data_IF_416694951831
#
_entry.id   IF_416694951831
#
_cell.length_a   1.000
_cell.length_b   1.000
_cell.length_c   1.000
_cell.angle_alpha   90.00
_cell.angle_beta   90.00
_cell.angle_gamma   90.00
#
_symmetry.space_group_name_H-M   'P 1'
#
loop_
_entity.id
_entity.type
_entity.pdbx_description
1 polymer ?
#
# COMPACT_ATOMS: atom_id res chain seq x y z
N UNK A 1 42.12 47.33 36.19
CA UNK A 1 41.13 47.01 34.81
C UNK A 1 41.71 45.59 34.48
N UNK A 2 40.46 44.98 34.33
CA UNK A 2 40.93 43.56 33.83
C UNK A 2 39.61 43.26 33.02
N UNK A 3 40.13 43.65 31.95
CA UNK A 3 38.72 43.36 30.92
C UNK A 3 38.72 41.76 30.46
N UNK A 4 37.89 41.59 31.14
CA UNK A 4 36.66 39.79 30.89
C UNK A 4 36.04 39.77 29.29
N UNK A 5 37.33 39.12 28.73
CA UNK A 5 36.71 39.12 27.39
C UNK A 5 35.05 37.75 27.43
N UNK A 6 34.07 38.32 27.04
CA UNK A 6 33.04 37.47 26.69
C UNK A 6 33.11 36.37 25.69
N UNK A 7 33.29 34.80 26.50
CA UNK A 7 33.05 33.48 25.48
C UNK A 7 31.70 33.62 25.65
N UNK A 8 31.45 33.87 24.07
CA UNK A 8 30.14 33.45 23.29
C UNK A 8 29.75 31.99 23.21
N UNK A 9 29.22 31.50 24.23
CA UNK A 9 28.71 30.21 24.38
C UNK A 9 27.56 30.05 22.52
N UNK A 10 28.58 29.36 22.03
CA UNK A 10 27.86 29.33 20.30
C UNK A 10 26.30 27.95 20.98
N UNK A 11 25.82 28.32 20.71
CA UNK A 11 24.58 27.14 20.83
C UNK A 11 24.81 26.22 19.83
N UNK A 12 25.28 25.22 20.33
CA UNK A 12 25.26 24.07 19.45
C UNK A 12 24.20 23.57 18.82
N UNK A 13 23.43 24.07 17.72
CA UNK A 13 22.39 23.27 17.50
C UNK A 13 22.34 21.69 17.36
N UNK A 14 21.27 20.70 18.24
CA UNK A 14 21.01 19.18 17.90
C UNK A 14 21.79 18.99 16.74
N UNK A 15 21.08 19.84 15.56
CA UNK A 15 20.78 19.15 14.03
C UNK A 15 22.02 19.98 13.54
N UNK A 16 22.72 19.74 12.61
CA UNK A 16 23.73 20.05 11.53
C UNK A 16 22.88 20.41 10.41
N UNK A 17 23.61 21.47 9.22
CA UNK A 17 22.60 21.89 8.11
C UNK A 17 22.19 20.26 7.39
N UNK A 18 23.14 19.36 7.57
CA UNK A 18 22.56 17.70 6.35
C UNK A 18 21.50 17.69 6.94
N UNK A 19 21.54 16.81 8.08
CA UNK A 19 20.36 16.52 9.25
C UNK A 19 19.42 17.54 9.16
N UNK A 20 19.43 18.67 9.01
CA UNK A 20 18.09 19.73 8.53
C UNK A 20 17.74 19.84 7.17
N UNK A 21 18.06 19.18 6.31
CA UNK A 21 18.04 19.21 4.76
C UNK A 21 16.98 17.40 4.67
N UNK A 22 18.18 16.61 5.71
CA UNK A 22 17.27 15.15 5.74
C UNK A 22 16.17 15.78 6.38
N UNK A 23 15.78 16.33 7.76
CA UNK A 23 14.87 16.14 8.43
C UNK A 23 13.51 16.62 7.89
N UNK A 24 13.71 17.74 6.87
CA UNK A 24 12.76 18.35 5.69
C UNK A 24 12.26 17.89 4.86
N UNK A 25 13.22 16.64 4.20
CA UNK A 25 12.37 15.97 3.10
C UNK A 25 11.51 14.78 3.68
N UNK A 26 11.82 14.55 4.94
CA UNK A 26 10.81 13.13 5.82
C UNK A 26 9.69 14.23 6.14
N UNK A 27 9.23 15.78 5.99
CA UNK A 27 7.66 15.98 6.24
C UNK A 27 6.81 16.01 5.45
N UNK A 28 5.76 15.46 5.78
CA UNK A 28 4.41 15.84 4.45
C UNK A 28 4.53 17.13 3.97
N UNK A 29 4.76 18.04 4.59
CA UNK A 29 4.79 19.50 3.90
C UNK A 29 5.34 19.39 2.79
N UNK A 30 6.36 18.48 2.59
CA UNK A 30 6.99 18.15 0.86
C UNK A 30 6.31 17.01 0.16
N UNK A 31 5.17 16.35 0.76
CA UNK A 31 4.31 15.74 -0.17
C UNK A 31 3.68 16.45 -1.34
N UNK A 32 4.14 16.29 -2.58
CA UNK A 32 3.36 16.64 -3.78
C UNK A 32 1.71 16.24 -3.84
N UNK A 33 1.33 17.01 -4.39
CA UNK A 33 0.05 16.46 -4.61
C UNK A 33 0.18 15.34 -5.86
N UNK A 34 -0.97 14.48 -5.57
CA UNK A 34 -0.98 13.37 -6.42
C UNK A 34 -1.14 13.30 -8.01
N UNK A 35 0.08 13.09 -8.52
CA UNK A 35 -0.01 13.22 -10.18
C UNK A 35 -1.28 12.58 -10.42
N UNK A 36 -2.09 13.32 -11.82
CA UNK A 36 -2.70 12.46 -12.79
C UNK A 36 -2.10 10.70 -12.82
N UNK A 37 -3.59 9.96 -13.09
CA UNK A 37 -3.53 8.60 -13.26
C UNK A 37 -3.38 8.76 -14.46
N UNK A 38 -2.44 8.57 -15.59
CA UNK A 38 -2.79 8.05 -17.49
C UNK A 38 -3.74 7.03 -17.31
N UNK A 39 -3.36 6.25 -17.00
CA UNK A 39 -4.24 4.64 -16.91
C UNK A 39 -6.21 4.30 -16.51
N UNK A 40 -6.07 5.60 -15.74
CA UNK A 40 -7.50 5.69 -15.45
C UNK A 40 -8.14 6.99 -15.50
N UNK A 41 -8.66 7.19 -16.50
CA UNK A 41 -9.66 8.35 -17.10
C UNK A 41 -10.33 9.37 -16.09
N UNK A 42 -10.97 8.38 -14.80
CA UNK A 42 -11.66 8.42 -13.84
C UNK A 42 -11.32 8.49 -12.90
N UNK A 43 -9.94 8.65 -12.51
CA UNK A 43 -8.98 8.60 -11.51
C UNK A 43 -9.51 10.00 -10.34
N UNK A 44 -10.05 10.71 -11.15
CA UNK A 44 -9.79 12.36 -10.38
C UNK A 44 -11.28 12.49 -10.26
N UNK A 45 -12.32 11.63 -10.94
CA UNK A 45 -13.64 11.99 -10.84
C UNK A 45 -14.66 11.73 -9.46
N UNK A 46 -15.29 12.90 -9.42
CA UNK A 46 -15.89 12.42 -7.65
C UNK A 46 -17.36 11.61 -7.76
N UNK A 47 -17.47 11.39 -8.98
CA UNK A 47 -18.40 10.42 -9.68
C UNK A 47 -18.33 8.76 -9.05
N UNK A 48 -16.73 8.59 -9.83
CA UNK A 48 -16.12 7.43 -9.72
C UNK A 48 -15.96 7.50 -9.02
N UNK A 49 -15.00 8.32 -7.57
CA UNK A 49 -15.10 8.27 -6.37
C UNK A 49 -15.96 7.43 -5.48
N UNK A 50 -17.34 8.20 -5.83
CA UNK A 50 -18.91 7.94 -4.77
C UNK A 50 -18.81 6.31 -5.41
N UNK A 51 -19.08 6.20 -6.31
CA UNK A 51 -19.27 4.39 -6.47
C UNK A 51 -18.48 4.08 -6.06
N UNK A 52 -17.05 3.99 -6.17
CA UNK A 52 -16.03 3.21 -5.69
C UNK A 52 -15.90 3.25 -4.11
N UNK A 53 -16.22 4.38 -3.42
CA UNK A 53 -16.70 4.26 -2.16
C UNK A 53 -18.02 3.43 -1.59
N UNK A 54 -18.95 3.60 -2.38
CA UNK A 54 -20.11 2.50 -2.46
C UNK A 54 -19.30 1.28 -2.65
N UNK A 55 -18.95 0.36 -3.66
CA UNK A 55 -17.89 -0.44 -3.84
C UNK A 55 -17.18 -1.11 -2.41
N UNK A 56 -16.58 0.13 -1.84
CA UNK A 56 -15.27 -0.67 -0.56
C UNK A 56 -15.76 -0.89 0.10
N UNK A 57 -17.32 -0.58 0.60
CA UNK A 57 -17.95 -1.13 1.78
C UNK A 57 -18.82 -1.85 1.49
N UNK A 58 -19.14 -2.58 -0.06
CA UNK A 58 -20.26 -3.53 0.04
C UNK A 58 -19.86 -4.97 0.23
N UNK A 59 -20.12 -5.95 0.93
CA UNK A 59 -19.98 -7.28 1.32
C UNK A 59 -20.96 -8.08 0.24
N UNK A 60 -21.65 -7.72 -0.15
CA UNK A 60 -22.10 -8.16 -1.76
C UNK A 60 -21.12 -8.78 -2.90
N UNK A 61 -19.93 -8.26 -2.79
CA UNK A 61 -18.62 -8.34 -3.51
C UNK A 61 -18.34 -9.55 -3.05
N UNK A 62 -18.16 -10.20 -1.88
CA UNK A 62 -17.90 -11.64 -1.99
C UNK A 62 -18.89 -12.46 -1.73
N UNK A 63 -18.53 -13.80 -2.28
CA UNK A 63 -19.05 -14.72 -2.71
C UNK A 63 -20.06 -15.12 -1.56
N UNK A 64 -19.70 -15.29 -0.42
CA UNK A 64 -20.43 -15.36 0.60
C UNK A 64 -21.06 -14.12 1.11
N UNK A 65 -20.93 -13.15 0.91
CA UNK A 65 -22.04 -11.95 0.94
C UNK A 65 -21.92 -11.18 2.64
N UNK A 66 -20.13 -11.23 3.04
CA UNK A 66 -20.07 -11.20 4.13
C UNK A 66 -18.33 -9.99 4.24
N UNK A 67 -17.93 -10.00 3.15
CA UNK A 67 -16.76 -9.75 3.07
C UNK A 67 -16.76 -8.38 2.03
N UNK A 68 -16.19 -7.53 2.16
CA UNK A 68 -15.95 -5.64 1.99
C UNK A 68 -14.41 -5.61 1.66
N UNK A 69 -14.14 -4.64 1.16
CA UNK A 69 -12.59 -3.92 1.21
C UNK A 69 -12.38 -3.33 2.55
N UNK A 70 -13.44 -2.94 2.83
CA UNK A 70 -13.21 -2.30 4.59
C UNK A 70 -13.83 -3.30 5.56
N UNK A 71 -13.61 -4.85 5.48
CA UNK A 71 -13.75 -5.95 5.78
C UNK A 71 -11.79 -5.75 6.49
N UNK A 72 -11.00 -5.81 5.61
CA UNK A 72 -9.98 -6.06 6.15
C UNK A 72 -9.15 -4.49 5.85
N UNK A 73 -9.97 -3.71 5.48
CA UNK A 73 -8.87 -2.19 5.47
C UNK A 73 -9.90 -1.00 6.32
N UNK A 74 -10.38 -1.13 7.30
CA UNK A 74 -10.99 -0.87 8.53
C UNK A 74 -10.54 0.78 8.72
N UNK A 75 -11.64 1.85 8.31
CA UNK A 75 -11.14 3.28 8.36
C UNK A 75 -10.35 3.64 9.84
N UNK A 76 -11.25 3.02 10.56
CA UNK A 76 -10.74 3.37 12.23
C UNK A 76 -9.34 2.67 12.71
N UNK A 77 -8.92 1.44 11.88
CA UNK A 77 -7.82 0.85 12.25
C UNK A 77 -6.45 1.79 11.27
N UNK A 78 -6.68 2.76 10.76
CA UNK A 78 -5.91 3.68 9.58
C UNK A 78 -5.80 2.28 8.45
N UNK A 79 -7.39 1.82 7.96
CA UNK A 79 -6.84 0.82 6.95
C UNK A 79 -6.80 -0.35 6.91
N UNK A 80 -6.33 -0.75 7.74
CA UNK A 80 -5.81 -2.27 8.46
C UNK A 80 -7.14 -2.51 8.98
N UNK A 81 -6.94 -4.09 9.19
CA UNK A 81 -7.62 -4.89 10.15
C UNK A 81 -7.11 -5.60 11.61
N UNK A 82 -6.09 -5.56 12.01
CA UNK A 82 -5.26 -5.72 13.01
C UNK A 82 -4.66 -7.37 13.35
N UNK A 83 -4.73 -7.82 12.00
CA UNK A 83 -4.30 -8.94 12.17
C UNK A 83 -3.05 -9.83 11.30
N UNK A 84 -2.34 -10.82 11.95
CA UNK A 84 -1.10 -11.08 11.15
C UNK A 84 -1.29 -11.76 9.79
N UNK A 85 -2.38 -12.26 9.47
CA UNK A 85 -3.12 -12.78 8.20
C UNK A 85 -3.99 -12.03 7.98
N UNK A 86 -4.53 -11.73 6.83
CA UNK A 86 -6.01 -11.22 6.90
C UNK A 86 -7.14 -12.27 6.62
N UNK A 87 -8.26 -11.92 7.28
CA UNK A 87 -9.78 -12.71 6.86
C UNK A 87 -10.43 -12.78 6.49
N UNK A 88 -10.63 -13.52 4.95
CA UNK A 88 -12.20 -13.10 3.99
C UNK A 88 -13.01 -14.46 3.99
N UNK A 89 -13.25 -14.77 3.18
CA UNK A 89 -13.67 -15.73 2.56
C UNK A 89 -12.75 -17.49 3.09
N UNK A 90 -11.41 -16.57 3.34
CA UNK A 90 -10.42 -17.61 4.06
C UNK A 90 -9.45 -17.26 4.51
N UNK A 91 -8.31 -17.67 5.08
CA UNK A 91 -6.81 -17.12 5.61
C UNK A 91 -5.90 -16.68 4.73
N UNK A 92 -5.60 -15.36 4.23
CA UNK A 92 -5.19 -15.04 2.88
C UNK A 92 -3.42 -15.08 3.77
N UNK A 93 -2.75 -15.18 2.38
CA UNK A 93 -1.15 -15.41 2.55
C UNK A 93 -0.16 -14.00 2.78
N UNK A 94 -0.82 -13.19 3.35
CA UNK A 94 -0.20 -12.05 3.69
C UNK A 94 -1.01 -11.03 4.68
N UNK A 95 -0.06 -10.14 5.56
CA UNK A 95 -0.94 -8.84 6.48
C UNK A 95 -1.52 -8.19 5.10
N UNK A 96 -2.21 -7.32 6.03
CA UNK A 96 -3.34 -6.39 5.27
C UNK A 96 -2.53 -4.94 5.59
N UNK A 97 -1.98 -4.24 4.33
CA UNK A 97 -1.25 -3.48 4.42
C UNK A 97 -2.12 -2.23 4.66
N UNK A 98 -1.53 -0.87 5.22
CA UNK A 98 -2.79 0.42 5.28
C UNK A 98 -3.06 1.18 3.62
N UNK A 99 -3.90 1.28 3.00
CA UNK A 99 -3.85 2.14 1.48
C UNK A 99 -3.91 3.36 2.04
N UNK A 100 -3.78 4.56 3.19
CA UNK A 100 -3.36 5.24 3.20
C UNK A 100 -2.24 5.88 2.71
N UNK A 101 -2.51 6.80 1.81
CA UNK A 101 -1.03 7.13 0.87
C UNK A 101 -1.18 6.46 -0.22
N UNK A 102 -2.02 5.22 -0.31
CA UNK A 102 -1.37 4.00 -1.45
C UNK A 102 -1.90 5.05 -3.07
N UNK A 103 -2.09 6.28 -3.26
CA UNK A 103 -2.71 6.83 -4.63
C UNK A 103 -1.15 7.56 -4.78
N UNK A 104 -0.02 7.82 -4.25
CA UNK A 104 1.57 8.10 -4.00
C UNK A 104 2.64 6.51 -4.71
N UNK A 105 1.60 5.70 -4.58
CA UNK A 105 2.78 4.11 -4.65
C UNK A 105 2.89 4.24 -6.14
N UNK A 106 4.25 3.68 -6.58
CA UNK A 106 4.10 3.24 -7.92
C UNK A 106 4.23 1.58 -7.98
N UNK A 107 4.06 1.37 -7.34
CA UNK A 107 3.70 -0.25 -7.07
C UNK A 107 2.97 -0.56 -5.95
N UNK A 108 2.26 -1.53 -6.33
CA UNK A 108 0.72 -2.00 -5.19
C UNK A 108 1.08 -3.49 -4.76
N UNK A 109 0.59 -3.75 -3.87
CA UNK A 109 1.12 -5.26 -2.87
C UNK A 109 2.23 -5.14 -2.04
N UNK A 110 2.87 -6.17 -1.40
CA UNK A 110 4.08 -6.27 -0.76
C UNK A 110 5.01 -6.36 -1.78
N UNK A 111 4.44 -7.21 -2.54
CA UNK A 111 5.35 -7.73 -3.96
C UNK A 111 5.36 -6.80 -5.01
N UNK A 112 4.64 -6.00 -5.49
CA UNK A 112 4.61 -4.92 -6.63
C UNK A 112 4.26 -5.99 -7.97
N UNK A 113 3.31 -6.51 -7.29
CA UNK A 113 2.37 -7.47 -8.74
C UNK A 113 1.46 -6.66 -9.22
N UNK A 114 1.00 -5.65 -8.82
CA UNK A 114 0.44 -4.57 -9.61
C UNK A 114 0.83 -3.11 -9.81
N UNK A 115 0.64 -2.92 -10.77
CA UNK A 115 1.45 -1.01 -11.32
C UNK A 115 0.11 0.01 -11.27
N UNK A 116 -1.09 -0.36 -10.75
CA UNK A 116 -2.02 0.44 -10.58
C UNK A 116 -3.22 0.21 -9.56
N UNK A 117 -3.73 1.68 -8.72
CA UNK A 117 -4.77 0.99 -7.74
C UNK A 117 -5.63 0.01 -8.53
N UNK A 118 -6.16 1.21 -9.65
CA UNK A 118 -7.19 -0.08 -10.46
C UNK A 118 -7.15 -1.13 -10.57
N UNK A 119 -5.85 -1.41 -11.12
CA UNK A 119 -5.45 -3.05 -11.40
C UNK A 119 -5.30 -3.85 -9.84
N UNK A 120 -4.85 -3.36 -8.77
CA UNK A 120 -4.86 -3.61 -7.66
C UNK A 120 -6.16 -4.10 -6.93
N UNK A 121 -7.28 -3.33 -7.39
CA UNK A 121 -8.48 -3.44 -6.59
C UNK A 121 -9.39 -4.37 -7.44
N UNK A 122 -8.75 -5.37 -7.97
CA UNK A 122 -9.13 -6.63 -8.63
C UNK A 122 -8.52 -8.01 -8.36
N UNK A 123 -7.24 -7.40 -7.63
CA UNK A 123 -6.49 -9.01 -7.23
C UNK A 123 -7.89 -9.34 -6.07
N UNK A 124 -8.28 -8.64 -4.83
CA UNK A 124 -8.71 -9.27 -4.09
C UNK A 124 -10.68 -9.72 -4.39
N UNK A 125 -10.65 -9.19 -5.32
CA UNK A 125 -12.34 -9.68 -5.78
C UNK A 125 -12.02 -11.13 -6.71
N UNK A 126 -11.06 -11.60 -7.05
CA UNK A 126 -10.48 -13.16 -7.26
C UNK A 126 -10.80 -13.77 -6.51
N UNK A 127 -9.75 -13.15 -5.69
CA UNK A 127 -8.80 -14.23 -4.44
C UNK A 127 -9.72 -15.10 -3.29
N UNK A 128 -9.12 -16.18 -4.01
CA UNK A 128 -10.29 -17.60 -3.12
C UNK A 128 -10.41 -16.90 -1.47
N UNK A 129 -9.32 -16.83 -1.16
CA UNK A 129 -9.50 -16.61 0.37
C UNK A 129 -9.46 -15.08 0.53
N UNK A 130 -10.12 -13.82 0.01
CA UNK A 130 -10.28 -12.79 -0.42
C UNK A 130 -11.86 -12.73 -0.29
N UNK A 131 -12.25 -11.95 -1.48
CA UNK A 131 -13.89 -12.10 -1.81
C UNK A 131 -14.15 -13.34 -2.47
N UNK A 132 -13.55 -13.84 -3.11
CA UNK A 132 -13.48 -15.52 -4.04
C UNK A 132 -14.43 -15.24 -5.01
N UNK A 133 -14.40 -14.41 -5.65
CA UNK A 133 -15.53 -13.99 -6.61
C UNK A 133 -15.24 -14.21 -8.17
N UNK A 134 -16.03 -14.21 -9.15
CA UNK A 134 -14.99 -14.40 -10.51
C UNK A 134 -16.17 -12.82 -11.43
N UNK A 135 -15.42 -12.44 -12.57
CA UNK A 135 -15.78 -11.30 -13.34
C UNK A 135 -16.70 -11.62 -13.93
N UNK A 136 -17.73 -12.50 -13.94
CA UNK A 136 -18.83 -12.80 -14.29
C UNK A 136 -20.07 -12.15 -13.07
N UNK A 137 -19.95 -12.58 -12.13
CA UNK A 137 -20.23 -12.37 -10.95
C UNK A 137 -20.50 -10.55 -10.58
N UNK A 138 -18.93 -9.86 -10.74
CA UNK A 138 -18.71 -8.75 -10.34
C UNK A 138 -19.69 -7.60 -11.43
N UNK A 139 -20.04 -7.99 -12.89
CA UNK A 139 -20.70 -7.46 -13.87
C UNK A 139 -22.48 -8.06 -13.64
N UNK A 140 -22.75 -8.48 -13.15
CA UNK A 140 -24.11 -9.25 -12.68
C UNK A 140 -24.58 -7.98 -11.47
N UNK A 141 -23.37 -8.51 -10.09
CA UNK A 141 -23.58 -7.17 -8.75
C UNK A 141 -23.55 -5.63 -9.33
N UNK A 142 -23.00 -5.70 -10.38
CA UNK A 142 -22.55 -3.52 -11.05
C UNK A 142 -24.36 -3.78 -11.53
N UNK A 143 -24.25 -4.94 -12.53
CA UNK A 143 -25.54 -4.60 -13.33
C UNK A 143 -27.15 -4.08 -12.15
N UNK A 144 -27.41 -5.40 -11.04
CA UNK A 144 -28.17 -5.43 -10.09
C UNK A 144 -28.06 -4.13 -9.48
N UNK A 145 -27.04 -3.42 -8.95
CA UNK A 145 -27.45 -2.62 -8.21
C UNK A 145 -26.43 -1.36 -8.37
N UNK A 146 -25.79 -1.27 -9.03
CA UNK A 146 -25.08 -0.01 -9.22
C UNK A 146 -25.20 0.32 -11.20
N UNK A 147 -26.17 0.11 -11.83
CA UNK A 147 -26.20 0.41 -12.75
C UNK A 147 -26.73 1.84 -13.40
N UNK A 148 -27.15 2.69 -12.57
CA UNK A 148 -27.42 3.81 -12.80
C UNK A 148 -26.00 4.34 -12.93
N UNK A 149 -25.35 4.93 -11.80
CA UNK A 149 -23.76 5.47 -11.23
C UNK A 149 -23.11 4.34 -12.49
N UNK A 150 -22.83 3.77 -12.91
CA UNK A 150 -22.08 2.82 -13.68
C UNK A 150 -22.02 3.83 -14.91
N UNK A 151 -22.99 3.38 -14.92
CA UNK A 151 -23.49 4.08 -16.58
C UNK A 151 -23.11 5.58 -16.97
N UNK A 152 -23.32 6.20 -16.02
CA UNK A 152 -23.22 7.31 -15.97
C UNK A 152 -21.64 7.87 -16.17
N UNK A 153 -20.85 7.07 -15.54
CA UNK A 153 -19.44 7.16 -15.95
C UNK A 153 -18.88 6.73 -16.53
N UNK A 154 -19.60 5.12 -17.05
CA UNK A 154 -18.03 4.66 -18.13
C UNK A 154 -19.21 4.23 -19.35
N UNK A 155 -20.25 4.65 -19.56
CA UNK A 155 -21.18 4.30 -20.58
C UNK A 155 -22.69 2.71 -20.41
N UNK A 156 -23.15 2.11 -21.40
CA UNK A 156 -23.59 1.61 -20.94
C UNK A 156 -22.94 -0.09 -20.36
N UNK A 157 -23.87 -0.88 -20.18
CA UNK A 157 -23.29 -2.22 -19.23
C UNK A 157 -23.64 -2.73 -20.59
N UNK A 158 -23.06 -4.18 -20.92
CA UNK A 158 -22.86 -5.03 -22.03
C UNK A 158 -24.42 -5.81 -22.22
N UNK A 159 -25.29 -6.33 -23.11
CA UNK A 159 -26.28 -7.01 -23.00
C UNK A 159 -25.84 -7.98 -22.66
N UNK A 160 -25.13 -9.11 -22.25
CA UNK A 160 -24.92 -9.69 -21.61
C UNK A 160 -25.71 -10.12 -20.53
N UNK A 161 -25.59 -8.92 -19.05
CA UNK A 161 -26.55 -9.42 -17.94
C UNK A 161 -28.34 -9.96 -18.34
N UNK A 162 -28.51 -9.75 -19.51
CA UNK A 162 -30.09 -10.15 -19.51
C UNK A 162 -29.86 -11.26 -20.42
N UNK A 163 -28.62 -12.00 -20.38
CA UNK A 163 -28.97 -13.52 -21.51
C UNK A 163 -28.96 -14.62 -20.43
N UNK A 164 -29.89 -15.29 -20.50
CA UNK A 164 -30.02 -16.62 -19.72
C UNK A 164 -28.77 -17.91 -20.15
N UNK A 165 -28.38 -17.89 -20.86
CA UNK A 165 -27.35 -19.18 -21.75
C UNK A 165 -25.70 -18.94 -20.85
N UNK A 166 -25.25 -17.78 -19.90
CA UNK A 166 -24.15 -17.64 -19.51
C UNK A 166 -24.60 -18.67 -18.00
N UNK A 167 -24.36 -19.08 -17.54
CA UNK A 167 -24.19 -19.55 -16.23
C UNK A 167 -24.25 -18.64 -14.68
N UNK A 168 -24.48 -19.11 -13.77
CA UNK A 168 -24.60 -18.12 -12.64
C UNK A 168 -23.24 -19.29 -11.97
N UNK A 169 -22.17 -18.88 -12.18
CA UNK A 169 -20.85 -19.68 -11.24
C UNK A 169 -20.86 -18.36 -9.89
N UNK A 170 -20.55 -18.93 -8.42
CA UNK A 170 -20.34 -18.42 -7.43
C UNK A 170 -19.37 -18.32 -7.22
N UNK A 171 -18.49 -19.57 -7.42
CA UNK A 171 -16.89 -20.00 -6.64
C UNK A 171 -16.05 -18.39 -7.62
N UNK A 172 -15.02 -18.54 -6.65
CA UNK A 172 -13.75 -18.20 -7.19
C UNK A 172 -13.43 -18.28 -8.40
N UNK A 173 -12.70 -17.43 -9.01
CA UNK A 173 -11.94 -16.99 -10.46
C UNK A 173 -11.15 -18.21 -10.74
N UNK A 174 -10.18 -18.90 -9.55
CA UNK A 174 -9.54 -19.44 -9.51
C UNK A 174 -9.97 -21.31 -9.83
N UNK A 175 -10.90 -21.52 -9.42
CA UNK A 175 -11.80 -22.44 -9.32
C UNK A 175 -11.67 -23.49 -10.97
N UNK A 176 -11.78 -24.64 -11.07
CA UNK A 176 -11.83 -25.37 -12.05
C UNK A 176 -13.33 -24.65 -13.06
N UNK A 177 -14.25 -24.40 -12.20
CA UNK A 177 -15.70 -24.65 -12.81
C UNK A 177 -15.82 -23.02 -13.58
N UNK A 178 -15.43 -22.19 -13.05
CA UNK A 178 -15.29 -20.63 -12.79
C UNK A 178 -14.07 -20.60 -14.49
N UNK A 179 -12.67 -20.77 -14.27
CA UNK A 179 -12.45 -21.02 -15.35
C UNK A 179 -12.78 -21.81 -16.50
N UNK A 180 -13.50 -22.71 -16.62
CA UNK A 180 -14.73 -23.77 -17.65
C UNK A 180 -15.40 -23.01 -18.10
N UNK A 181 -16.03 -22.51 -17.55
CA UNK A 181 -17.27 -21.39 -17.83
C UNK A 181 -16.49 -20.19 -18.21
N UNK A 182 -15.68 -19.58 -17.70
CA UNK A 182 -15.18 -18.33 -18.81
C UNK A 182 -14.43 -18.43 -20.08
N UNK A 183 -13.82 -19.52 -20.08
CA UNK A 183 -13.26 -20.26 -21.61
C UNK A 183 -14.42 -20.82 -22.03
N UNK A 184 -15.52 -21.13 -21.94
CA UNK A 184 -16.35 -21.25 -22.94
C UNK A 184 -17.41 -20.00 -23.67
N UNK A 185 -17.23 -18.81 -22.72
CA UNK A 185 -17.15 -17.78 -23.17
C UNK A 185 -16.77 -17.35 -24.89
N UNK A 186 -17.53 -16.50 -25.66
CA UNK A 186 -17.24 -15.96 -26.73
C UNK A 186 -15.88 -14.45 -26.60
N UNK A 187 -14.95 -14.77 -27.28
CA UNK A 187 -14.05 -13.08 -26.84
C UNK A 187 -14.44 -12.22 -26.62
N UNK A 188 -15.55 -11.75 -27.84
CA UNK A 188 -16.50 -10.53 -27.02
C UNK A 188 -16.88 -10.63 -26.13
N UNK A 189 -18.12 -11.75 -25.65
CA UNK A 189 -17.95 -11.37 -24.23
C UNK A 189 -17.13 -11.25 -23.22
N UNK A 190 -15.84 -12.22 -22.70
CA UNK A 190 -14.99 -12.08 -22.84
C UNK A 190 -14.63 -10.45 -22.26
N UNK A 191 -14.31 -9.97 -23.09
CA UNK A 191 -13.76 -8.56 -23.46
C UNK A 191 -15.03 -7.84 -22.60
N UNK A 192 -15.92 -7.36 -23.34
CA UNK A 192 -17.08 -7.30 -22.84
C UNK A 192 -16.94 -7.00 -20.84
N UNK A 193 -16.78 -8.31 -19.97
CA UNK A 193 -16.80 -8.75 -18.87
C UNK A 193 -15.54 -7.71 -18.31
N UNK A 194 -14.42 -8.08 -18.89
CA UNK A 194 -12.97 -7.87 -18.72
C UNK A 194 -12.93 -5.97 -18.54
N UNK A 195 -13.66 -5.45 -19.26
CA UNK A 195 -13.73 -4.44 -19.62
C UNK A 195 -14.86 -3.36 -18.33
N UNK A 196 -15.96 -3.84 -17.92
CA UNK A 196 -16.71 -3.22 -16.68
C UNK A 196 -15.94 -4.20 -15.36
N UNK A 197 -15.11 -5.48 -15.40
CA UNK A 197 -14.62 -5.60 -14.16
C UNK A 197 -13.63 -4.47 -13.79
N UNK A 198 -12.50 -4.34 -15.40
CA UNK A 198 -12.02 -3.06 -15.11
C UNK A 198 -12.23 -1.94 -14.77
N UNK A 199 -13.27 -1.33 -15.02
CA UNK A 199 -13.91 0.03 -14.84
C UNK A 199 -14.68 0.02 -13.42
N UNK A 200 -15.07 -1.10 -12.75
CA UNK A 200 -14.93 -1.17 -11.25
C UNK A 200 -13.52 -1.00 -10.06
N UNK A 201 -12.96 -1.41 -10.87
CA UNK A 201 -10.91 -1.56 -10.08
C UNK A 201 -10.93 0.14 -10.54
N UNK A 202 -11.28 0.90 -11.58
CA UNK A 202 -10.72 2.26 -11.75
C UNK A 202 -11.53 3.23 -11.20
N UNK A 203 -13.10 2.92 -10.57
CA UNK A 203 -14.09 3.38 -9.40
C UNK A 203 -13.79 3.14 -7.99
N UNK A 204 -13.05 2.06 -7.47
CA UNK A 204 -12.28 2.06 -6.34
C UNK A 204 -10.89 2.86 -6.18
N UNK A 205 -10.77 2.61 -7.19
CA UNK A 205 -8.78 3.69 -7.54
C UNK A 205 -9.05 4.95 -7.29
N UNK A 206 -10.40 5.34 -7.69
CA UNK A 206 -10.39 6.86 -7.59
C UNK A 206 -10.93 7.07 -6.42
N UNK A 207 -11.77 5.93 -5.25
CA UNK A 207 -12.31 6.65 -4.14
C UNK A 207 -10.35 6.46 -2.88
N UNK A 208 -9.64 5.82 -3.13
CA UNK A 208 -8.76 5.01 -2.29
C UNK A 208 -7.39 6.40 -2.82
N UNK A 209 -7.37 7.02 -4.06
CA UNK A 209 -6.72 8.45 -4.54
C UNK A 209 -7.11 9.25 -2.94
N UNK A 210 -8.50 9.15 -2.98
CA UNK A 210 -8.45 10.16 -1.53
C UNK A 210 -8.27 9.79 -0.18
N UNK A 211 -8.09 8.98 0.32
CA UNK A 211 -7.05 8.48 1.02
C UNK A 211 -6.11 8.74 1.60
N UNK A 212 -5.31 9.97 2.49
CA UNK A 212 -4.09 10.55 2.54
C UNK A 212 -3.72 10.31 3.62
N UNK A 213 -2.43 10.65 4.15
CA UNK A 213 -2.04 10.74 5.38
C UNK A 213 -1.97 11.78 6.04
N UNK A 214 -2.81 11.68 7.46
CA UNK A 214 -2.90 13.41 8.11
C UNK A 214 -1.31 13.48 8.57
N UNK A 215 -1.26 15.05 8.76
CA UNK A 215 -0.37 15.97 9.51
C UNK A 215 -0.52 15.08 11.20
N UNK A 216 1.41 15.17 10.91
CA UNK A 216 1.78 13.96 12.26
C UNK A 216 2.54 15.18 13.44
N UNK A 217 2.64 14.78 14.47
CA UNK A 217 3.22 15.19 15.54
C UNK A 217 4.83 16.00 15.43
N UNK A 218 5.50 14.61 14.20
CA UNK A 218 6.04 14.71 13.42
C UNK A 218 6.72 16.33 12.66
N UNK A 219 5.76 16.27 11.88
CA UNK A 219 5.41 17.18 10.82
C UNK A 219 5.64 18.30 11.09
N UNK A 220 4.78 18.88 12.44
CA UNK A 220 4.46 19.49 13.34
C UNK A 220 6.06 20.26 14.06
N UNK A 221 7.12 19.21 14.62
CA UNK A 221 8.05 19.78 14.87
C UNK A 221 8.79 20.34 13.69
N UNK A 222 8.79 19.41 12.72
CA UNK A 222 9.62 19.40 11.36
C UNK A 222 9.36 21.05 10.91
N UNK A 223 8.12 21.77 11.05
CA UNK A 223 7.73 23.10 10.67
C UNK A 223 8.21 23.62 11.52
N UNK A 224 8.31 23.89 12.73
CA UNK A 224 8.85 24.51 13.92
C UNK A 224 10.02 24.57 14.03
N UNK A 225 11.00 23.73 13.58
CA UNK A 225 12.46 24.10 13.06
C UNK A 225 12.49 25.16 12.01
N UNK A 226 12.11 25.06 10.74
CA UNK A 226 11.93 25.99 9.51
C UNK A 226 11.59 27.32 9.85
N UNK A 227 10.49 28.06 10.88
CA UNK A 227 10.09 28.63 11.84
C UNK A 227 11.18 29.62 11.84
N UNK A 228 11.19 30.57 12.41
CA UNK A 228 11.81 31.56 13.25
C UNK A 228 10.46 32.10 14.09
N UNK A 229 9.52 31.83 14.02
CA UNK A 229 8.33 32.09 15.02
C UNK A 229 8.68 31.37 16.06
N UNK A 230 8.70 31.53 17.63
CA UNK A 230 9.13 31.13 18.59
C UNK A 230 7.58 30.54 19.60
N UNK A 231 6.20 31.19 18.66
CA UNK A 231 5.11 30.69 19.22
C UNK A 231 4.95 29.28 18.85
N UNK A 232 5.16 29.15 17.56
CA UNK A 232 5.13 27.22 17.42
C UNK A 232 5.90 26.43 18.14
N UNK A 233 5.61 26.13 19.31
CA UNK A 233 5.83 25.32 20.32
C UNK A 233 6.12 23.89 20.23
N UNK A 234 6.22 23.48 19.00
CA UNK A 234 5.60 21.88 18.96
C UNK A 234 7.27 20.93 18.91
N UNK A 235 7.16 21.04 19.85
CA UNK A 235 8.64 19.88 20.81
C UNK A 235 8.37 18.78 20.78
N UNK A 236 9.19 17.59 20.11
CA UNK A 236 9.37 16.54 20.24
C UNK A 236 9.64 15.91 22.11
N UNK A 237 10.08 14.89 22.78
CA UNK A 237 10.52 14.70 24.03
C UNK A 237 11.33 14.19 23.48
N UNK A 238 13.19 14.07 24.37
CA UNK A 238 13.92 14.30 24.44
C UNK A 238 14.63 12.76 23.89
N UNK A 239 13.83 11.37 23.83
CA UNK A 239 13.35 10.15 23.69
C UNK A 239 13.16 10.31 22.33
N UNK A 240 12.10 10.90 21.80
CA UNK A 240 11.16 11.00 20.29
C UNK A 240 12.54 11.97 19.48
N UNK A 241 13.41 12.76 20.24
CA UNK A 241 14.29 13.66 19.42
C UNK A 241 15.35 12.31 19.13
N UNK A 242 16.25 11.58 20.33
CA UNK A 242 17.34 10.56 19.87
C UNK A 242 16.49 9.82 18.67
N UNK A 243 15.69 9.39 19.22
CA UNK A 243 15.17 8.57 18.06
C UNK A 243 14.70 8.95 16.51
N UNK A 244 14.67 9.99 16.36
CA UNK A 244 14.81 10.39 15.18
C UNK A 244 16.44 11.03 14.67
N UNK A 245 17.35 11.08 15.73
CA UNK A 245 18.89 11.16 15.33
C UNK A 245 19.04 9.50 14.71
N UNK A 246 19.19 8.58 15.75
CA UNK A 246 19.31 7.59 15.33
C UNK A 246 18.31 6.79 13.88
N UNK A 247 17.18 7.79 13.56
CA UNK A 247 16.74 6.85 12.25
C UNK A 247 17.25 6.91 11.16
N UNK A 248 17.99 8.84 11.29
CA UNK A 248 18.78 9.62 10.13
C UNK A 248 20.54 9.01 10.09
N UNK A 249 20.81 8.52 11.13
CA UNK A 249 21.56 8.46 11.29
C UNK A 249 22.36 6.84 11.65
N UNK A 250 22.50 6.72 13.09
CA UNK A 250 23.42 5.42 13.17
C UNK A 250 22.53 4.20 12.83
N UNK A 251 21.35 4.31 13.34
CA UNK A 251 20.38 3.19 13.18
C UNK A 251 20.48 3.16 11.25
N UNK A 252 19.92 4.11 10.58
CA UNK A 252 20.22 3.77 8.94
C UNK A 252 18.92 3.85 8.56
N UNK A 253 17.97 4.06 9.32
CA UNK A 253 16.48 3.66 9.19
C UNK A 253 15.80 4.31 7.86
N UNK A 254 16.70 5.59 7.47
CA UNK A 254 16.42 6.36 6.29
C UNK A 254 17.13 6.65 5.27
N UNK A 255 17.53 4.95 5.18
CA UNK A 255 18.17 4.90 3.44
C UNK A 255 17.06 4.17 2.71
N UNK A 256 16.51 3.32 3.52
CA UNK A 256 14.91 3.11 2.84
C UNK A 256 13.85 3.73 3.22
N UNK A 257 13.69 4.52 4.38
CA UNK A 257 12.13 4.53 4.61
C UNK A 257 12.79 6.86 4.81
N UNK A 258 12.40 6.80 3.34
CA UNK A 258 12.97 8.17 3.08
C UNK A 258 11.56 9.02 2.42
N UNK A 259 11.73 10.12 2.33
CA UNK A 259 10.85 11.16 1.67
C UNK A 259 9.62 11.37 2.38
N UNK A 260 8.48 11.91 2.15
CA UNK A 260 7.21 12.17 2.45
C UNK A 260 6.81 11.20 3.44
N UNK A 261 6.80 9.86 2.75
CA UNK A 261 5.84 8.76 3.01
C UNK A 261 6.80 7.68 3.95
N UNK A 262 8.16 8.26 4.19
CA UNK A 262 8.93 7.37 4.78
C UNK A 262 8.95 6.17 4.26
N UNK A 263 9.29 5.77 2.54
CA UNK A 263 9.35 4.81 1.76
C UNK A 263 9.91 5.32 -0.04
N UNK A 264 10.58 4.66 -0.15
CA UNK A 264 11.48 4.78 -0.75
C UNK A 264 10.72 3.82 -2.54
N UNK A 265 9.49 3.26 -2.01
CA UNK A 265 8.83 2.49 -3.01
C UNK A 265 9.64 1.23 -4.15
N UNK A 266 10.91 0.93 -3.37
CA UNK A 266 11.42 -0.20 -3.47
C UNK A 266 11.32 -1.48 -3.05
N UNK A 267 11.95 -2.29 -3.04
CA UNK A 267 12.52 -3.68 -2.64
C UNK A 267 13.13 -3.96 -2.33
N UNK A 268 13.04 -4.68 -0.94
CA UNK A 268 14.28 -4.76 -0.20
C UNK A 268 14.06 -6.53 0.40
N UNK A 269 15.22 -7.44 0.20
CA UNK A 269 15.31 -8.53 1.07
C UNK A 269 15.61 -8.23 2.55
N UNK A 270 15.17 -8.00 3.27
CA UNK A 270 15.85 -7.81 4.74
C UNK A 270 15.55 -8.62 5.66
N UNK A 271 15.78 -10.15 5.29
CA UNK A 271 15.64 -11.55 6.14
C UNK A 271 14.36 -11.60 7.32
N UNK A 272 13.19 -11.33 6.89
CA UNK A 272 12.38 -11.34 7.81
C UNK A 272 12.35 -12.93 7.69
N UNK A 273 11.83 -13.24 9.20
CA UNK A 273 11.83 -14.79 9.38
C UNK A 273 10.73 -15.43 8.08
N UNK A 274 10.00 -16.86 8.09
CA UNK A 274 9.28 -17.14 7.53
C UNK A 274 8.63 -16.72 8.42
N UNK A 275 6.70 -16.76 7.86
CA UNK A 275 5.48 -17.10 8.90
C UNK A 275 5.59 -18.28 8.91
N UNK A 276 5.65 -19.37 10.24
CA UNK A 276 4.81 -20.83 10.64
C UNK A 276 3.80 -21.56 10.54
N UNK A 277 2.85 -20.53 10.11
CA UNK A 277 1.16 -20.52 9.90
C UNK A 277 0.91 -20.96 8.29
N UNK A 278 2.02 -20.52 7.25
CA UNK A 278 1.67 -20.68 6.13
C UNK A 278 3.21 -21.88 5.52
N UNK A 279 2.15 -22.74 4.51
CA UNK A 279 2.83 -23.71 4.28
C UNK A 279 3.75 -23.40 2.86
N UNK A 280 3.57 -22.27 2.29
CA UNK A 280 4.09 -21.84 1.01
C UNK A 280 4.81 -20.87 1.07
N UNK A 281 6.29 -21.12 0.88
CA UNK A 281 7.63 -19.87 0.50
C UNK A 281 6.83 -18.63 0.19
N UNK A 282 6.99 -17.60 0.42
CA UNK A 282 6.92 -16.21 -0.53
C UNK A 282 7.97 -16.02 -0.88
N UNK A 283 7.93 -15.96 -2.21
CA UNK A 283 9.11 -15.67 -3.10
C UNK A 283 8.73 -14.35 -3.26
N UNK A 284 8.16 -13.20 -2.63
CA UNK A 284 8.31 -11.82 -2.92
C UNK A 284 8.25 -11.19 -4.39
N UNK A 285 9.53 -10.44 -3.96
CA UNK A 285 9.24 -9.43 -5.74
C UNK A 285 9.13 -10.71 -6.95
N UNK A 286 9.97 -11.47 -6.98
CA UNK A 286 10.43 -12.48 -8.25
C UNK A 286 8.84 -13.12 -8.47
N UNK A 287 8.05 -13.52 -7.80
CA UNK A 287 6.76 -14.03 -8.17
C UNK A 287 5.99 -12.83 -7.94
N UNK A 288 5.93 -11.59 -7.56
CA UNK A 288 5.18 -10.56 -8.00
C UNK A 288 5.70 -10.21 -9.41
N UNK A 289 6.59 -10.25 -9.68
CA UNK A 289 7.00 -9.85 -11.50
C UNK A 289 6.43 -10.90 -12.33
N UNK A 290 6.75 -11.91 -12.55
CA UNK A 290 5.53 -12.44 -13.04
C UNK A 290 4.33 -12.60 -13.18
N UNK A 291 3.37 -12.13 -11.97
CA UNK A 291 2.44 -12.17 -11.83
C UNK A 291 1.69 -10.90 -12.74
N UNK A 292 2.73 -9.76 -12.41
CA UNK A 292 2.58 -8.65 -13.03
C UNK A 292 2.19 -8.54 -14.56
N UNK A 293 3.51 -9.33 -14.91
CA UNK A 293 3.83 -9.44 -16.66
C UNK A 293 2.97 -10.06 -17.01
N UNK A 294 2.24 -11.15 -16.69
CA UNK A 294 1.32 -11.72 -16.91
C UNK A 294 -0.39 -11.62 -16.85
N UNK A 295 -0.41 -10.45 -15.81
CA UNK A 295 -1.89 -9.92 -16.02
C UNK A 295 -2.31 -9.30 -17.04
N UNK A 296 -3.53 -9.42 -17.65
CA UNK A 296 -4.45 -9.06 -17.95
C UNK A 296 -4.61 -7.73 -17.73
N UNK A 297 -4.38 -7.08 -16.79
CA UNK A 297 -4.91 -6.22 -15.95
C UNK A 297 -3.74 -5.30 -15.36
N UNK A 298 -2.96 -4.27 -16.31
CA UNK A 298 -1.96 -3.47 -16.39
C UNK A 298 -2.07 -2.40 -16.69
N UNK A 299 -1.02 -1.26 -16.80
CA UNK A 299 -1.15 -0.19 -17.72
C UNK A 299 -0.97 -0.48 -18.82
N UNK A 300 -0.40 -1.83 -19.38
CA UNK A 300 -0.31 -1.89 -20.90
C UNK A 300 -1.35 -2.71 -21.37
N UNK A 301 -2.28 -2.97 -20.88
CA UNK A 301 -3.44 -3.51 -21.31
C UNK A 301 -4.19 -2.43 -21.82
N UNK A 302 -4.95 -2.97 -23.54
CA UNK A 302 -5.96 -2.49 -23.75
C UNK A 302 -7.37 -1.83 -23.04
N UNK A 303 -6.94 -2.29 -21.16
CA UNK A 303 -8.13 -1.75 -20.68
C UNK A 303 -7.90 -0.52 -20.11
N UNK A 304 -6.30 -0.15 -19.78
CA UNK A 304 -5.83 1.05 -19.90
C UNK A 304 -6.05 2.13 -20.76
N UNK A 305 -6.19 3.31 -19.98
CA UNK A 305 -6.86 4.56 -20.84
C UNK A 305 -5.82 5.59 -21.53
N UNK A 306 -4.47 4.72 -21.23
CA UNK A 306 -3.31 5.48 -21.81
C UNK A 306 -1.85 4.27 -21.90
N UNK A 307 -2.44 3.05 -22.25
CA UNK A 307 -1.65 1.68 -22.56
C UNK A 307 -0.39 2.20 -23.58
N UNK A 308 -0.04 2.86 -23.92
CA UNK A 308 1.02 3.50 -24.39
C UNK A 308 2.23 4.53 -23.42
N UNK A 309 1.82 4.39 -22.80
CA UNK A 309 2.31 5.58 -21.45
C UNK A 309 2.66 4.63 -20.08
N UNK A 310 3.29 3.62 -20.28
CA UNK A 310 3.84 2.91 -18.97
C UNK A 310 5.75 2.50 -19.81
N UNK A 311 6.21 3.61 -19.04
CA UNK A 311 7.88 3.19 -19.01
C UNK A 311 7.90 2.09 -18.02
N UNK A 312 7.86 2.48 -16.91
CA UNK A 312 8.00 1.21 -15.64
C UNK A 312 7.54 -0.37 -15.32
N UNK A 313 6.89 -0.56 -16.92
CA UNK A 313 6.74 -1.79 -16.90
C UNK A 313 7.54 -2.67 -17.91
N UNK A 314 8.00 -1.89 -18.50
CA UNK A 314 9.33 -1.91 -19.88
C UNK A 314 10.88 -2.08 -18.74
N UNK A 315 11.07 -1.31 -17.28
CA UNK A 315 11.84 -1.21 -16.27
C UNK A 315 11.65 -2.82 -15.97
N UNK A 316 10.37 -2.96 -15.31
CA UNK A 316 10.13 -4.29 -14.35
C UNK A 316 10.29 -5.51 -15.54
N UNK A 317 10.26 -5.71 -17.23
CA UNK A 317 10.51 -6.58 -17.21
C UNK A 317 12.24 -6.72 -17.85
N UNK A 318 12.66 -6.12 -17.48
CA UNK A 318 14.31 -5.84 -17.13
C UNK A 318 14.91 -6.13 -16.13
N UNK A 319 14.15 -6.28 -15.05
CA UNK A 319 14.39 -6.66 -13.72
C UNK A 319 14.29 -8.51 -13.91
N UNK A 320 13.79 -9.14 -14.62
CA UNK A 320 13.29 -10.28 -14.78
C UNK A 320 14.92 -10.98 -15.49
N UNK A 321 15.93 -9.93 -16.19
CA UNK A 321 17.11 -10.41 -16.57
C UNK A 321 18.08 -11.82 -16.55
N UNK A 322 17.35 -13.12 -16.89
CA UNK A 322 17.88 -14.26 -16.98
C UNK A 322 17.58 -15.22 -18.65
N UNK A 323 18.60 -15.57 -19.25
CA UNK A 323 18.04 -16.65 -20.05
C UNK A 323 17.30 -17.48 -19.37
N UNK A 324 15.66 -17.98 -20.30
CA UNK A 324 14.96 -18.58 -19.54
C UNK A 324 14.08 -18.70 -18.44
N UNK A 325 13.47 -17.38 -18.45
CA UNK A 325 11.93 -16.94 -17.36
C UNK A 325 12.47 -17.04 -16.23
N UNK A 326 13.19 -17.50 -15.36
CA UNK A 326 13.78 -17.80 -14.04
C UNK A 326 13.73 -16.31 -13.34
N UNK A 327 12.91 -16.21 -12.86
CA UNK A 327 13.42 -14.40 -11.66
C UNK A 327 14.27 -14.71 -10.49
N UNK A 328 15.68 -14.46 -10.80
CA UNK A 328 16.36 -14.73 -9.65
C UNK A 328 16.69 -13.22 -9.01
N UNK A 329 15.72 -12.53 -9.54
CA UNK A 329 16.04 -11.13 -9.03
C UNK A 329 14.96 -10.77 -7.88
N UNK A 330 15.06 -10.02 -6.81
CA UNK A 330 13.87 -9.97 -5.82
C UNK A 330 13.64 -11.33 -5.33
N UNK A 331 14.14 -12.39 -5.15
CA UNK A 331 13.64 -13.34 -4.32
C UNK A 331 13.65 -12.86 -2.50
N UNK A 332 12.75 -13.57 -2.06
CA UNK A 332 12.50 -12.53 -0.67
C UNK A 332 12.69 -11.08 -0.58
N UNK A 333 12.10 -10.41 -1.71
CA UNK A 333 11.81 -8.63 -1.44
C UNK A 333 11.00 -8.51 -1.49
N UNK A 334 10.90 -7.34 -0.42
CA UNK A 334 9.31 -6.89 -0.23
C UNK A 334 9.34 -5.22 -0.40
N UNK A 335 8.28 -4.58 -0.57
CA UNK A 335 8.40 -3.18 -0.80
C UNK A 335 8.35 -2.52 0.47
N UNK A 336 9.25 -1.79 0.30
CA UNK A 336 9.07 -0.69 1.80
C UNK A 336 8.09 -0.10 1.95
N UNK A 337 7.90 -0.47 3.05
CA UNK A 337 6.40 0.08 3.45
C UNK A 337 6.52 1.35 3.92
N UNK A 338 5.42 2.37 3.93
CA UNK A 338 5.22 3.65 4.19
C UNK A 338 5.56 3.37 5.92
N UNK A 339 6.27 4.39 6.74
CA UNK A 339 5.79 4.48 8.17
C UNK A 339 4.90 5.75 8.51
N UNK A 340 4.18 6.24 7.67
CA UNK A 340 3.31 6.96 8.08
C UNK A 340 2.31 6.06 9.23
N UNK A 341 1.48 6.19 9.95
CA UNK A 341 0.84 5.58 10.91
C UNK A 341 1.37 4.52 11.15
N UNK A 342 2.57 3.99 11.04
CA UNK A 342 3.14 2.94 11.89
C UNK A 342 2.78 2.02 13.35
N UNK A 343 2.68 3.01 14.06
CA UNK A 343 2.52 2.57 15.42
C UNK A 343 0.45 2.45 15.42
N UNK A 344 -0.27 2.34 14.27
CA UNK A 344 -1.39 2.12 14.60
C UNK A 344 -1.70 0.94 13.42
N UNK A 345 -0.70 0.40 12.99
CA UNK A 345 -1.19 -0.59 12.06
C UNK A 345 -0.03 -1.96 12.60
N UNK A 346 -0.22 -2.38 13.91
CA UNK A 346 0.40 -3.79 14.08
C UNK A 346 -0.65 -4.81 13.33
N UNK A 347 -0.42 -5.98 13.65
CA UNK A 347 0.71 -6.70 13.28
C UNK A 347 1.74 -6.38 11.90
N UNK A 348 3.06 -6.46 12.37
CA UNK A 348 4.44 -5.66 11.35
C UNK A 348 4.77 -7.24 10.68
N UNK A 349 5.61 -6.54 9.20
CA UNK A 349 6.19 -7.21 8.11
C UNK A 349 5.14 -8.06 7.51
N UNK A 350 4.90 -8.32 6.22
CA UNK A 350 4.10 -8.70 5.03
C UNK A 350 3.91 -9.97 5.18
N UNK A 351 3.98 -10.84 6.07
CA UNK A 351 2.95 -11.66 6.80
C UNK A 351 2.68 -11.85 8.19
N UNK A 352 2.79 -10.83 8.36
CA UNK A 352 2.06 -10.45 10.01
C UNK A 352 3.47 -11.09 11.45
N UNK A 353 4.65 -11.43 10.90
CA UNK A 353 6.00 -11.81 11.73
C UNK A 353 5.85 -11.26 12.92
N UNK A 354 5.79 -10.03 13.29
CA UNK A 354 6.07 -9.27 14.47
C UNK A 354 4.98 -8.96 15.09
N UNK A 355 4.38 -8.82 16.49
CA UNK A 355 2.93 -8.65 17.20
C UNK A 355 3.56 -7.04 17.72
N UNK A 356 4.79 -6.35 17.53
CA UNK A 356 5.14 -4.92 17.77
C UNK A 356 6.04 -4.14 17.28
N UNK A 357 6.24 -3.10 17.00
CA UNK A 357 7.08 -2.44 16.86
C UNK A 357 8.48 -2.83 17.92
N UNK A 358 9.03 -3.27 18.82
CA UNK A 358 9.74 -3.26 19.58
C UNK A 358 10.89 -4.69 19.08
N UNK A 359 9.86 -5.56 18.59
CA UNK A 359 10.29 -6.89 17.90
C UNK A 359 10.63 -6.67 16.59
N UNK A 360 9.76 -5.59 15.35
CA UNK A 360 10.83 -5.29 14.33
C UNK A 360 11.91 -4.49 14.53
N UNK A 361 12.36 -3.83 15.49
CA UNK A 361 13.35 -2.85 15.79
C UNK A 361 14.54 -3.89 16.17
N UNK A 362 14.11 -5.09 17.03
CA UNK A 362 14.88 -5.66 17.38
C UNK A 362 15.48 -6.66 16.37
N UNK A 363 14.71 -7.14 15.16
CA UNK A 363 15.34 -7.48 13.82
C UNK A 363 16.56 -7.02 13.14
N UNK A 364 15.95 -5.76 13.30
CA UNK A 364 17.23 -4.85 12.61
C UNK A 364 18.62 -4.62 13.49
N UNK A 365 18.07 -4.56 14.54
CA UNK A 365 19.47 -4.28 15.61
C UNK A 365 20.38 -5.38 15.60
N UNK A 366 19.62 -6.63 15.64
CA UNK A 366 20.53 -8.12 15.31
C UNK A 366 20.55 -9.00 14.12
N UNK A 367 19.82 -8.14 12.93
CA UNK A 367 20.13 -8.94 11.69
C UNK A 367 21.12 -9.79 11.67
N UNK A 368 20.99 -10.69 11.27
CA UNK A 368 22.47 -11.78 10.51
C UNK A 368 23.01 -11.33 9.61
N UNK A 369 24.80 -11.64 9.96
CA UNK A 369 25.26 -10.97 8.26
C UNK A 369 24.98 -11.60 7.40
N UNK A 370 24.85 -10.54 6.11
CA UNK A 370 23.88 -10.86 5.11
C UNK A 370 24.80 -11.49 3.83
N UNK A 371 26.02 -12.29 4.45
CA UNK A 371 26.86 -13.02 3.36
C UNK A 371 26.39 -14.54 3.46
N UNK A 372 25.28 -14.92 4.09
CA UNK A 372 24.51 -16.02 3.59
C UNK A 372 23.12 -16.32 3.18
N UNK A 373 22.71 -15.08 2.85
CA UNK A 373 21.08 -15.10 2.27
C UNK A 373 20.51 -14.05 1.57
N UNK A 374 21.32 -13.20 0.42
CA UNK A 374 21.39 -12.23 0.30
C UNK A 374 20.75 -11.06 0.57
N UNK A 375 20.40 -10.93 2.02
CA UNK A 375 19.93 -10.01 2.97
C UNK A 375 21.05 -8.77 2.80
N UNK A 376 19.86 -7.39 2.66
CA UNK A 376 20.24 -6.34 2.63
C UNK A 376 20.97 -5.62 3.92
N UNK A 377 20.56 -6.20 4.85
CA UNK A 377 20.76 -5.64 6.55
C UNK A 377 22.33 -6.05 6.50
N UNK A 378 22.53 -4.62 7.64
CA UNK A 378 23.71 -5.33 8.61
C UNK A 378 23.10 -4.36 10.10
N UNK A 379 23.74 -5.14 10.93
CA UNK A 379 23.22 -5.24 12.28
C UNK A 379 23.18 -3.94 12.85
N UNK A 380 22.26 -3.09 13.14
CA UNK A 380 22.21 -1.67 13.43
C UNK A 380 23.28 -1.92 15.47
N UNK A 381 23.30 -2.67 15.58
CA UNK A 381 23.72 -3.12 16.97
C UNK A 381 23.33 -1.60 18.21
N UNK A 382 22.14 -1.70 17.99
CA UNK A 382 21.06 -0.75 19.29
C UNK A 382 21.19 -1.52 20.36
N UNK A 383 21.37 -0.64 21.51
CA UNK A 383 21.38 -1.01 22.61
C UNK A 383 19.50 -0.91 22.91
N UNK A 384 18.97 -1.64 24.26
CA UNK A 384 17.75 -1.14 24.61
C UNK A 384 17.20 0.24 24.96
N UNK A 385 17.94 0.75 25.32
CA UNK A 385 17.32 2.53 25.05
C UNK A 385 17.70 3.19 23.74
N UNK A 386 18.37 2.90 23.14
CA UNK A 386 18.19 3.60 21.93
C UNK A 386 17.13 2.47 20.63
N UNK A 387 16.67 1.70 21.00
CA UNK A 387 15.25 0.98 20.74
C UNK A 387 14.27 1.61 21.26
N UNK A 388 14.22 1.62 21.98
CA UNK A 388 12.99 2.76 23.06
C UNK A 388 13.18 3.83 22.65
N UNK A 389 13.82 4.79 22.14
CA UNK A 389 13.98 5.79 21.55
C UNK A 389 13.29 6.04 20.34
N UNK A 390 14.10 4.92 19.35
CA UNK A 390 13.48 4.74 18.13
C UNK A 390 12.15 4.53 17.93
N UNK A 391 11.28 3.45 18.78
CA UNK A 391 10.15 3.41 19.39
C UNK A 391 8.98 4.85 19.37
N UNK A 392 9.75 5.33 20.29
CA UNK A 392 9.29 6.74 20.66
C UNK A 392 9.26 7.55 19.83
N UNK A 393 10.02 7.18 18.59
CA UNK A 393 9.99 8.53 17.67
C UNK A 393 8.83 7.81 16.35
N UNK A 394 9.11 6.73 16.19
CA UNK A 394 8.15 6.01 15.13
C UNK A 394 6.28 6.60 15.88
N UNK A 395 6.43 6.49 17.03
CA UNK A 395 4.94 6.43 17.27
C UNK A 395 4.77 8.33 17.09
N UNK A 396 5.48 8.97 16.76
CA UNK A 396 5.37 10.68 16.45
C UNK A 396 4.47 10.54 14.97
N UNK A 397 4.53 9.26 14.29
CA UNK A 397 3.92 9.45 13.05
C UNK A 397 2.75 8.80 12.91
N UNK A 398 1.69 8.57 13.56
CA UNK A 398 0.50 8.61 13.92
C UNK A 398 -0.26 9.90 13.55
N UNK A 399 -1.26 9.70 13.14
CA UNK A 399 -2.58 10.66 12.31
C UNK A 399 -3.58 10.18 11.91
N UNK A 400 -4.47 10.67 12.31
CA UNK A 400 -5.73 10.22 10.99
C UNK A 400 -5.47 9.86 9.84
N UNK A 401 -6.23 9.01 9.45
CA UNK A 401 -6.32 9.53 7.76
C UNK A 401 -7.05 10.95 7.30
N UNK A 402 -6.84 11.39 6.28
CA UNK A 402 -7.32 12.70 5.47
C UNK A 402 -8.18 12.08 4.69
N UNK A 403 -9.56 12.51 4.54
CA UNK A 403 -10.29 12.24 3.09
C UNK A 403 -11.57 13.00 3.53
N UNK A 404 -12.24 13.02 2.58
CA UNK A 404 -13.97 14.06 2.36
C UNK A 404 -14.64 12.95 3.48
N UNK A 405 -15.22 13.90 4.64
CA UNK A 405 -15.47 13.08 5.81
C UNK A 405 -16.30 11.66 5.51
N UNK A 406 -17.38 11.84 4.31
CA UNK A 406 -18.30 11.01 4.03
C UNK A 406 -17.58 9.49 3.16
N UNK A 407 -16.35 9.90 3.10
CA UNK A 407 -15.24 8.44 2.38
C UNK A 407 -14.60 7.93 3.36
N UNK A 408 -14.97 8.39 5.01
CA UNK A 408 -14.07 7.37 6.00
C UNK A 408 -15.52 6.63 6.88
N UNK A 409 -16.67 6.64 6.37
CA UNK A 409 -18.11 6.31 7.10
C UNK A 409 -18.66 5.19 6.11
N UNK A 410 -19.00 4.25 6.89
CA UNK A 410 -19.35 2.91 5.87
C UNK A 410 -21.26 3.68 5.05
N UNK A 411 -21.21 3.80 3.94
CA UNK A 411 -22.29 4.58 3.42
C UNK A 411 -23.88 3.75 3.38
N UNK A 412 -23.52 2.05 3.95
CA UNK A 412 -24.34 1.18 4.36
C UNK A 412 -25.10 1.18 6.01
N UNK A 413 -24.36 2.06 6.60
CA UNK A 413 -24.45 2.12 8.50
C UNK A 413 -23.90 3.35 8.96
N UNK A 414 -24.90 4.47 8.31
CA UNK A 414 -24.75 5.72 8.34
C UNK A 414 -24.86 6.06 10.22
#
# INVERSE_FOLDING_TARGET
MLCLSALGLTQTTRWNAQDLRTLKSLSLNRLEPLAPDPTNRVSDDIAAARLGHMLFFDVRLSGNGEVSCATCHDPKKNFTDGQSLAEGMGTAGRNTPSIVGSGHSKWLFWDGRADSLWAQALGPLEAAAEHGTNRMFVLRLVAQHYREDYEAIFGPLPALVSQPRYPQVESAFSSDEAQSAWKSLPDAAQRAVNRVFANVGKAIAAYERRVNPGLTRFDAYIGSLASSDTKNNAALTPSETNGLELFIGKAGCVSCHNGPLLTDGLFHNTDVPPNRDLETADIGRAGGLLDLLNSDFNCKSWLSDAPNRCAKLEQAKSELGGQGGEATTGVNAFKTPSLRGVAQTAPYMHAGQFSNLRRVLEHYSNAPNAEQNDSELRPANLTTGEIADLEAFLKTLSAAPIAPTQFLKDPFRP
#
